data_IF_534251550084
#
_entry.id   IF_534251550084
#
_cell.length_a   1.000
_cell.length_b   1.000
_cell.length_c   1.000
_cell.angle_alpha   90.00
_cell.angle_beta   90.00
_cell.angle_gamma   90.00
#
_symmetry.space_group_name_H-M   'P 1'
#
loop_
_entity.id
_entity.type
_entity.pdbx_description
1 polymer ?
#
# COMPACT_ATOMS: atom_id res chain seq x y z
N UNK A 1 -9.97 24.73 2.23
CA UNK A 1 -8.96 24.01 1.98
C UNK A 1 -9.31 22.50 2.64
N UNK A 2 -9.35 21.40 1.27
CA UNK A 2 -10.12 20.52 1.23
C UNK A 2 -9.80 19.34 2.40
N UNK A 3 -10.13 18.57 2.88
CA UNK A 3 -10.20 17.31 3.72
C UNK A 3 -8.50 16.88 3.51
N UNK A 4 -8.38 16.42 2.23
CA UNK A 4 -7.15 16.12 1.82
C UNK A 4 -6.25 16.89 1.97
N UNK A 5 -6.55 18.36 1.70
CA UNK A 5 -5.11 19.08 2.01
C UNK A 5 -4.66 18.94 3.27
N UNK A 6 -5.37 19.04 4.19
CA UNK A 6 -5.42 18.99 5.65
C UNK A 6 -4.29 17.84 6.49
N UNK A 7 -4.35 16.50 5.44
CA UNK A 7 -3.79 15.50 5.84
C UNK A 7 -2.31 15.72 5.16
N UNK A 8 -2.28 16.35 4.53
CA UNK A 8 -0.76 16.87 3.58
C UNK A 8 -0.24 17.30 4.58
N UNK A 9 -0.72 18.19 5.41
CA UNK A 9 -0.13 18.87 6.55
C UNK A 9 0.17 18.03 7.63
N UNK A 10 -0.15 17.05 7.90
CA UNK A 10 0.54 15.98 9.47
C UNK A 10 1.94 15.37 8.83
N UNK A 11 2.47 15.19 9.75
CA UNK A 11 3.56 14.24 9.42
C UNK A 11 3.46 12.46 9.49
N UNK A 12 3.06 12.39 10.02
CA UNK A 12 1.85 10.82 10.16
C UNK A 12 0.19 10.96 10.40
N UNK A 13 -0.73 9.97 9.54
CA UNK A 13 -1.61 10.24 10.10
C UNK A 13 -2.16 9.27 11.30
N UNK A 14 -1.09 8.66 11.51
CA UNK A 14 -1.90 7.97 13.46
C UNK A 14 -3.04 8.49 14.06
N UNK A 15 -2.30 9.89 14.48
CA UNK A 15 -3.65 10.27 15.36
C UNK A 15 -5.20 10.79 14.96
N UNK A 16 -4.56 10.81 13.34
CA UNK A 16 -6.49 10.85 13.03
C UNK A 16 -6.98 9.42 12.23
N UNK A 17 -6.43 8.40 12.18
CA UNK A 17 -6.87 7.15 11.77
C UNK A 17 -6.39 5.88 12.17
N UNK A 18 -5.58 6.03 13.49
CA UNK A 18 -5.20 5.34 14.24
C UNK A 18 -6.02 3.96 14.74
N UNK A 19 -7.53 4.38 14.84
CA UNK A 19 -8.41 3.33 15.44
C UNK A 19 -9.46 3.33 14.95
N UNK A 20 -10.25 2.18 14.49
CA UNK A 20 -11.15 2.44 13.58
C UNK A 20 -12.54 3.28 13.97
N UNK A 21 -12.85 4.03 15.35
CA UNK A 21 -13.62 5.15 15.22
C UNK A 21 -12.80 6.28 15.15
N UNK A 22 -11.83 6.66 14.49
CA UNK A 22 -10.86 7.62 13.95
C UNK A 22 -11.33 7.58 12.58
N UNK A 23 -11.11 6.69 12.05
CA UNK A 23 -11.00 5.91 10.50
C UNK A 23 -12.73 6.40 10.34
N UNK A 24 -13.42 5.91 10.56
CA UNK A 24 -14.96 6.44 10.67
C UNK A 24 -15.24 7.80 10.87
N UNK A 25 -14.85 8.44 11.46
CA UNK A 25 -15.00 10.00 12.01
C UNK A 25 -14.18 10.63 10.66
N UNK A 26 -13.12 10.06 10.21
CA UNK A 26 -12.66 10.41 9.32
C UNK A 26 -13.24 10.21 7.80
N UNK A 27 -13.92 9.19 7.65
CA UNK A 27 -14.54 8.87 6.82
C UNK A 27 -15.28 9.68 6.22
N UNK A 28 -16.22 10.24 7.44
CA UNK A 28 -17.70 10.56 7.57
C UNK A 28 -17.18 12.27 6.89
N UNK A 29 -15.91 12.97 7.51
CA UNK A 29 -15.88 13.79 6.65
C UNK A 29 -15.45 14.24 5.42
N UNK A 30 -15.12 12.94 4.91
CA UNK A 30 -14.63 12.79 3.33
C UNK A 30 -16.51 13.46 2.43
N UNK A 31 -16.03 14.12 1.38
CA UNK A 31 -16.86 14.31 0.61
C UNK A 31 -16.48 14.04 -1.34
N UNK A 32 -16.33 12.81 -1.49
CA UNK A 32 -15.94 12.86 -2.49
C UNK A 32 -16.78 12.94 -3.72
N UNK A 33 -16.43 13.77 -4.81
CA UNK A 33 -17.24 13.30 -6.02
C UNK A 33 -17.63 12.88 -6.77
N UNK A 34 -18.91 13.36 -7.24
CA UNK A 34 -19.20 11.38 -7.98
C UNK A 34 -18.60 10.74 -8.94
N UNK A 35 -17.42 11.36 -9.45
CA UNK A 35 -16.73 11.09 -10.53
C UNK A 35 -16.00 10.12 -10.72
N UNK A 36 -15.42 9.58 -11.67
CA UNK A 36 -14.28 8.80 -11.96
C UNK A 36 -13.10 9.35 -12.35
N UNK A 37 -12.10 9.55 -11.71
CA UNK A 37 -10.85 9.49 -12.47
C UNK A 37 -9.87 8.09 -13.07
N UNK A 38 -10.00 8.61 -14.32
CA UNK A 38 -9.01 7.32 -15.22
C UNK A 38 -7.66 7.59 -15.06
N UNK A 39 -6.47 6.61 -15.28
CA UNK A 39 -5.24 6.88 -15.66
C UNK A 39 -5.14 5.80 -16.76
N UNK A 40 -5.01 6.02 -18.00
CA UNK A 40 -4.38 5.23 -18.94
C UNK A 40 -3.00 4.97 -19.04
N UNK A 41 -2.72 3.95 -18.11
CA UNK A 41 -1.76 3.36 -17.85
C UNK A 41 -0.63 3.37 -16.64
N UNK A 42 0.47 3.08 -16.41
CA UNK A 42 1.08 3.73 -15.32
C UNK A 42 0.89 4.89 -14.79
N UNK A 43 0.53 5.18 -13.42
CA UNK A 43 0.66 6.37 -12.54
C UNK A 43 2.24 6.16 -11.66
N UNK A 44 3.07 7.37 -12.05
CA UNK A 44 4.00 7.40 -11.24
C UNK A 44 4.31 8.90 -10.60
N UNK A 45 4.66 8.78 -9.44
CA UNK A 45 4.52 10.06 -8.77
C UNK A 45 6.38 10.15 -8.51
N UNK A 46 6.78 10.84 -8.98
CA UNK A 46 8.48 11.29 -8.27
C UNK A 46 8.70 12.38 -7.20
N UNK A 47 9.99 11.50 -6.66
CA UNK A 47 10.33 12.67 -5.45
C UNK A 47 10.06 14.47 -5.05
N UNK A 48 9.47 14.15 -3.80
CA UNK A 48 8.43 15.26 -3.45
C UNK A 48 7.33 15.92 -3.81
N UNK A 49 6.92 14.63 -4.88
CA UNK A 49 5.15 15.26 -5.22
C UNK A 49 4.09 14.68 -4.12
N UNK A 50 3.30 15.65 -4.26
CA UNK A 50 2.15 15.24 -3.84
C UNK A 50 1.25 15.43 -4.76
N UNK A 51 0.15 13.99 -5.05
CA UNK A 51 -1.26 13.97 -6.05
C UNK A 51 -2.64 13.86 -5.28
N UNK A 52 -3.20 14.93 -5.66
CA UNK A 52 -4.64 14.71 -4.91
C UNK A 52 -5.91 14.12 -5.73
N UNK A 53 -6.56 13.47 -5.70
CA UNK A 53 -8.01 13.12 -6.62
C UNK A 53 -9.39 13.28 -5.32
N UNK A 54 -9.79 13.78 -5.63
CA UNK A 54 -11.14 14.27 -5.14
C UNK A 54 -12.20 13.41 -5.61
N UNK A 55 -11.82 12.76 -6.53
CA UNK A 55 -13.09 11.68 -7.08
C UNK A 55 -13.18 10.61 -6.47
N UNK A 56 -14.67 10.19 -6.13
CA UNK A 56 -15.46 8.81 -5.76
C UNK A 56 -14.66 7.51 -5.79
N UNK A 57 -13.93 7.48 -7.25
CA UNK A 57 -13.73 6.63 -7.60
C UNK A 57 -11.87 6.53 -8.68
N UNK A 58 -10.84 6.29 -8.46
CA UNK A 58 -9.49 6.80 -9.08
C UNK A 58 -9.33 5.08 -9.90
N UNK A 59 -8.75 4.91 -11.32
CA UNK A 59 -9.16 3.71 -11.60
C UNK A 59 -7.89 3.84 -12.63
N UNK A 60 -6.49 2.83 -11.99
CA UNK A 60 -5.15 3.59 -13.05
C UNK A 60 -5.04 1.47 -13.32
N UNK A 61 -5.32 1.78 -14.61
CA UNK A 61 -4.80 0.02 -15.15
C UNK A 61 -3.47 -0.17 -15.24
N UNK A 62 -2.55 0.60 -15.44
CA UNK A 62 -0.96 -0.01 -14.85
C UNK A 62 -0.46 -0.16 -13.55
N UNK A 63 0.65 0.30 -13.43
CA UNK A 63 1.16 0.13 -12.38
C UNK A 63 0.99 1.19 -11.49
N UNK A 64 0.82 1.61 -9.89
CA UNK A 64 0.31 2.61 -9.28
C UNK A 64 2.48 3.15 -8.16
N UNK A 65 3.26 3.70 -8.40
CA UNK A 65 4.48 3.71 -8.52
C UNK A 65 4.82 5.24 -7.63
N UNK A 66 5.32 4.77 -6.61
CA UNK A 66 5.64 6.06 -6.03
C UNK A 66 6.81 6.03 -5.41
N UNK A 67 7.89 6.89 -5.93
CA UNK A 67 9.58 7.29 -5.64
C UNK A 67 8.98 7.99 -4.01
N UNK A 68 10.55 8.10 -3.34
CA UNK A 68 10.31 8.65 -1.91
C UNK A 68 11.08 9.79 -2.09
N UNK A 69 10.78 10.78 -1.44
CA UNK A 69 9.67 11.13 -0.70
C UNK A 69 8.50 11.92 -1.35
N UNK A 70 7.44 10.98 -1.63
CA UNK A 70 5.99 11.17 -2.52
C UNK A 70 4.50 11.00 -1.50
N UNK A 71 3.75 11.55 -1.99
CA UNK A 71 1.99 11.23 -1.30
C UNK A 71 0.94 11.18 -2.31
N UNK A 72 0.14 10.35 -2.04
CA UNK A 72 -1.31 10.24 -3.18
C UNK A 72 -2.17 10.05 -1.75
N UNK A 73 -3.14 11.06 -2.29
CA UNK A 73 -4.08 11.16 -1.50
C UNK A 73 -5.27 10.80 -2.21
N UNK A 74 -6.30 9.62 -2.51
CA UNK A 74 -7.93 9.64 -2.97
C UNK A 74 -8.70 9.80 -1.82
N UNK A 75 -9.49 10.33 -2.35
CA UNK A 75 -10.80 11.11 -1.62
C UNK A 75 -11.76 9.44 -1.70
N UNK A 76 -12.24 9.24 -2.43
CA UNK A 76 -13.09 7.81 -2.74
C UNK A 76 -12.31 6.45 -2.82
N UNK A 77 -12.63 5.77 -3.60
CA UNK A 77 -11.88 4.37 -3.99
C UNK A 77 -10.84 4.14 -4.55
N UNK A 78 -9.72 3.37 -4.54
CA UNK A 78 -8.46 3.41 -5.58
C UNK A 78 -8.36 1.55 -5.88
N UNK A 79 -8.62 1.78 -7.40
CA UNK A 79 -8.30 0.60 -8.22
C UNK A 79 -7.19 1.06 -9.02
N UNK A 80 -6.30 -0.14 -8.79
CA UNK A 80 -4.97 -0.80 -9.75
C UNK A 80 -5.18 -1.50 -10.25
N UNK A 81 -5.03 -1.77 -11.53
CA UNK A 81 -5.06 -3.13 -12.26
C UNK A 81 -3.78 -3.89 -12.08
N UNK A 82 -2.97 -3.18 -12.01
CA UNK A 82 -1.42 -3.75 -11.89
C UNK A 82 -0.71 -3.93 -10.41
N UNK A 83 0.37 -3.49 -10.03
CA UNK A 83 1.24 -3.23 -8.64
C UNK A 83 0.92 -1.95 -7.99
N UNK A 84 0.85 -1.77 -6.50
CA UNK A 84 1.31 -0.59 -5.94
C UNK A 84 3.06 -1.13 -5.51
N UNK A 85 3.93 -0.03 -6.02
CA UNK A 85 4.86 -0.45 -5.24
C UNK A 85 6.05 1.23 -4.65
N UNK A 86 6.37 1.14 -4.03
CA UNK A 86 7.04 2.73 -3.42
C UNK A 86 8.59 1.85 -3.46
N UNK A 87 9.27 2.43 -3.67
CA UNK A 87 10.32 2.39 -4.28
C UNK A 87 11.59 2.61 -3.39
N UNK A 88 11.27 3.02 -2.61
CA UNK A 88 13.04 3.21 -1.44
C UNK A 88 12.07 3.25 0.20
N UNK A 89 12.60 3.55 1.20
CA UNK A 89 12.51 3.90 2.35
C UNK A 89 12.46 4.95 3.32
N UNK A 90 12.11 5.95 2.07
CA UNK A 90 11.90 7.42 3.43
C UNK A 90 10.31 7.28 3.17
N UNK A 91 10.01 8.39 4.00
CA UNK A 91 8.23 8.34 4.47
C UNK A 91 7.94 8.33 2.34
N UNK A 92 6.60 7.74 2.24
CA UNK A 92 6.04 7.72 1.02
C UNK A 92 4.02 8.08 1.81
N UNK A 93 3.54 8.21 1.18
CA UNK A 93 1.83 8.13 2.16
C UNK A 93 1.07 7.60 1.06
N UNK A 94 0.67 6.70 0.90
CA UNK A 94 -0.81 5.99 0.40
C UNK A 94 -2.05 6.07 1.16
N UNK A 95 -3.27 7.15 0.75
CA UNK A 95 -4.23 7.53 1.77
C UNK A 95 -5.41 7.09 0.73
N UNK A 96 -6.44 6.34 1.06
CA UNK A 96 -7.38 6.29 0.28
C UNK A 96 -8.59 6.14 1.42
N UNK A 97 -9.28 7.35 1.13
CA UNK A 97 -11.15 7.60 2.08
C UNK A 97 -11.96 6.42 1.66
N UNK A 98 -11.66 5.43 0.44
CA UNK A 98 -12.57 4.39 0.21
C UNK A 98 -11.90 3.09 0.48
N UNK A 99 -12.53 2.33 -0.25
CA UNK A 99 -11.27 1.10 -0.56
C UNK A 99 -10.37 1.26 -1.50
N UNK A 100 -9.37 -0.40 -0.94
CA UNK A 100 -8.33 0.03 -2.40
C UNK A 100 -8.33 -1.41 -2.72
N UNK A 101 -7.69 -1.50 -4.12
CA UNK A 101 -7.26 -2.66 -4.54
C UNK A 101 -6.14 -2.76 -5.70
N UNK A 102 -5.35 -3.62 -6.07
CA UNK A 102 -4.69 -3.62 -6.98
C UNK A 102 -4.27 -5.67 -6.75
N UNK A 103 -2.83 -6.33 -7.38
CA UNK A 103 -2.54 -6.93 -7.68
C UNK A 103 -2.02 -7.67 -6.41
N UNK A 104 -0.87 -6.93 -6.38
CA UNK A 104 -0.07 -6.47 -5.23
C UNK A 104 0.35 -5.68 -4.73
N UNK A 105 0.52 -4.96 -2.97
CA UNK A 105 0.71 -4.12 -2.90
C UNK A 105 2.39 -3.99 -1.71
N UNK A 106 3.50 -3.30 -2.32
CA UNK A 106 4.53 -3.34 -1.70
C UNK A 106 5.01 -2.27 -1.52
N UNK A 107 4.79 -2.19 -0.26
CA UNK A 107 4.76 -0.65 0.15
C UNK A 107 5.36 -0.43 1.60
N UNK A 108 6.71 0.53 1.94
CA UNK A 108 7.36 0.58 3.46
C UNK A 108 6.93 2.07 3.52
N UNK A 109 6.26 2.42 3.50
CA UNK A 109 5.94 4.14 4.03
C UNK A 109 4.57 4.09 4.82
N UNK A 110 3.67 5.02 4.76
CA UNK A 110 2.62 4.88 5.64
C UNK A 110 1.28 4.41 4.49
N UNK A 111 0.71 3.55 4.91
CA UNK A 111 -0.87 3.44 4.53
C UNK A 111 -2.23 3.40 4.68
N UNK A 112 -2.65 4.19 4.66
CA UNK A 112 -4.59 3.59 5.07
C UNK A 112 -5.30 3.78 3.72
N UNK A 113 -6.38 2.65 4.11
CA UNK A 113 -7.83 2.73 3.41
C UNK A 113 -8.56 2.86 4.53
N UNK A 114 -9.35 3.74 4.25
CA UNK A 114 -10.72 3.95 4.73
C UNK A 114 -11.74 3.01 4.55
N UNK A 115 -11.42 2.12 4.15
CA UNK A 115 -12.27 0.94 3.79
C UNK A 115 -11.41 -0.26 4.20
N UNK A 116 -11.54 -1.49 3.32
CA UNK A 116 -10.66 -2.85 2.88
C UNK A 116 -9.51 -2.50 1.82
N UNK A 117 -8.43 -3.13 2.48
CA UNK A 117 -7.59 -3.63 1.28
C UNK A 117 -7.59 -4.77 1.08
N UNK A 118 -7.78 -4.89 -0.54
CA UNK A 118 -7.82 -6.25 -1.61
C UNK A 118 -6.85 -6.77 -2.20
N UNK A 119 -5.95 -6.83 -2.47
CA UNK A 119 -5.20 -7.27 -2.94
C UNK A 119 -4.94 -9.02 -3.68
N UNK A 120 -4.61 -9.02 -4.75
CA UNK A 120 -4.87 -10.73 -5.52
C UNK A 120 -3.73 -11.48 -5.20
N UNK A 121 -2.21 -10.83 -4.72
CA UNK A 121 -0.75 -11.78 -4.34
C UNK A 121 -0.50 -11.76 -2.90
N UNK A 122 0.48 -10.26 -2.54
CA UNK A 122 1.05 -10.16 -1.63
C UNK A 122 0.70 -8.62 -1.12
N UNK A 123 0.30 -8.24 -0.02
CA UNK A 123 0.55 -7.18 1.10
C UNK A 123 1.94 -7.32 1.54
N UNK A 124 2.87 -6.63 1.31
CA UNK A 124 4.21 -6.63 2.55
C UNK A 124 4.04 -5.37 2.75
N UNK A 125 3.94 -4.68 3.85
CA UNK A 125 4.01 -3.44 4.32
C UNK A 125 4.48 -3.27 6.03
N UNK A 126 3.99 -2.58 6.67
CA UNK A 126 5.10 -2.39 7.62
C UNK A 126 6.31 -2.52 7.42
N UNK A 127 6.69 -1.16 7.82
CA UNK A 127 8.40 -1.22 7.54
C UNK A 127 8.90 0.40 8.71
N UNK A 128 9.67 -0.04 10.08
CA UNK A 128 10.07 0.81 10.83
C UNK A 128 8.79 1.16 11.80
N UNK A 129 8.53 2.46 11.80
CA UNK A 129 7.91 3.79 12.07
C UNK A 129 7.10 3.65 11.08
N UNK A 130 6.21 3.10 9.85
CA UNK A 130 5.50 3.20 9.26
C UNK A 130 4.15 2.52 9.61
N UNK A 131 3.09 2.63 8.97
CA UNK A 131 1.60 2.13 9.47
C UNK A 131 1.25 1.47 8.48
N UNK A 132 0.11 0.83 8.31
CA UNK A 132 -0.76 0.34 7.55
C UNK A 132 -2.26 0.18 8.43
N UNK A 133 -3.48 0.97 7.69
CA UNK A 133 -4.50 0.95 8.54
C UNK A 133 -5.79 0.77 7.60
N UNK A 134 -5.97 -0.36 8.11
CA UNK A 134 -7.66 -0.63 7.39
C UNK A 134 -8.39 -1.36 8.19
N UNK A 135 -9.89 -1.46 7.86
CA UNK A 135 -10.75 -2.16 9.04
C UNK A 135 -10.89 -3.83 8.35
N UNK A 136 -10.04 -4.11 7.01
CA UNK A 136 -9.79 -5.87 6.66
C UNK A 136 -9.02 -5.39 5.53
N UNK A 137 -8.04 -5.71 5.64
CA UNK A 137 -6.64 -6.81 4.68
C UNK A 137 -7.40 -8.32 4.36
N UNK A 138 -6.95 -8.32 2.73
CA UNK A 138 -7.35 -9.36 2.32
C UNK A 138 -6.07 -10.09 1.30
N UNK A 139 -5.40 -10.64 1.19
CA UNK A 139 -4.32 -11.51 0.34
C UNK A 139 -3.86 -12.52 0.49
N UNK A 140 -3.10 -13.39 -0.56
CA UNK A 140 -2.89 -15.10 -0.22
C UNK A 140 -1.87 -14.72 1.18
N UNK A 141 -0.35 -13.96 0.57
CA UNK A 141 0.00 -13.39 1.52
C UNK A 141 0.48 -12.13 2.00
N UNK A 142 0.52 -12.08 3.85
CA UNK A 142 1.04 -10.76 4.12
C UNK A 142 1.80 -10.88 5.20
N UNK A 143 2.94 -10.00 4.59
CA UNK A 143 4.13 -9.36 5.37
C UNK A 143 3.85 -8.26 5.66
N UNK A 144 3.89 -8.58 7.45
CA UNK A 144 4.12 -7.16 8.32
C UNK A 144 6.06 -7.35 8.76
N UNK A 145 6.42 -6.73 7.87
CA UNK A 145 7.97 -6.52 8.57
C UNK A 145 7.74 -5.64 9.29
N UNK A 146 9.29 -5.84 10.25
CA UNK A 146 9.04 -5.29 12.10
C UNK A 146 7.89 -5.26 13.11
N UNK A 147 6.82 -5.02 12.97
CA UNK A 147 5.62 -4.99 14.01
C UNK A 147 4.50 -5.81 13.32
N UNK A 148 3.53 -6.30 14.23
CA UNK A 148 2.10 -6.72 13.94
C UNK A 148 1.07 -5.50 13.67
N UNK A 149 0.11 -5.73 13.19
CA UNK A 149 -0.73 -5.16 12.61
C UNK A 149 -1.35 -3.77 13.21
N UNK A 150 -1.42 -3.08 12.25
CA UNK A 150 -2.14 -1.54 12.70
C UNK A 150 -3.75 -2.01 11.79
N UNK A 151 -3.85 -2.92 11.31
CA UNK A 151 -5.14 -3.73 10.29
C UNK A 151 -6.03 -4.05 11.87
N UNK A 152 -7.21 -4.28 11.28
CA UNK A 152 -8.10 -4.55 12.98
C UNK A 152 -8.59 -5.92 11.96
N UNK A 153 -8.46 -6.57 11.11
CA UNK A 153 -8.85 -8.16 10.43
C UNK A 153 -7.64 -8.42 9.27
N UNK A 154 -7.12 -9.18 9.47
CA UNK A 154 -6.47 -9.90 8.19
C UNK A 154 -7.16 -11.30 7.77
N UNK A 155 -6.90 -11.39 6.79
CA UNK A 155 -7.17 -12.54 5.80
C UNK A 155 -6.06 -13.07 4.50
N UNK A 156 -5.82 -14.43 5.19
CA UNK A 156 -4.29 -14.70 4.35
C UNK A 156 -4.17 -15.68 4.40
N UNK A 157 -3.57 -16.83 3.49
CA UNK A 157 -3.16 -18.40 3.50
C UNK A 157 -1.98 -18.49 4.32
N UNK A 158 -0.91 -16.88 4.41
CA UNK A 158 -0.32 -17.08 5.24
C UNK A 158 -0.08 -15.60 5.31
N UNK A 159 0.13 -15.43 6.80
CA UNK A 159 0.38 -14.09 7.49
C UNK A 159 2.18 -14.28 8.07
N UNK A 160 2.94 -13.73 7.56
CA UNK A 160 4.36 -13.38 8.35
C UNK A 160 4.64 -12.01 8.81
N UNK A 161 5.18 -11.94 9.95
CA UNK A 161 5.16 -10.79 11.16
C UNK A 161 6.44 -10.83 11.44
N UNK A 162 7.23 -9.87 11.61
CA UNK A 162 8.76 -9.26 12.15
C UNK A 162 9.50 -9.10 10.98
N UNK A 163 10.65 -8.27 11.19
CA UNK A 163 11.54 -8.30 10.35
C UNK A 163 12.06 -9.12 9.23
N UNK A 164 12.17 -9.02 8.27
CA UNK A 164 12.32 -9.67 7.07
C UNK A 164 13.60 -10.82 7.23
N UNK A 165 14.42 -9.96 7.89
CA UNK A 165 15.74 -11.32 8.49
C UNK A 165 15.21 -12.37 9.59
N UNK A 166 14.34 -12.41 10.27
CA UNK A 166 13.84 -12.87 11.18
C UNK A 166 12.66 -14.03 10.56
N UNK A 167 12.41 -13.44 9.41
CA UNK A 167 11.21 -14.19 8.72
C UNK A 167 11.84 -14.77 7.70
N UNK A 168 12.83 -14.45 7.07
CA UNK A 168 13.58 -15.17 6.01
C UNK A 168 13.49 -16.42 5.66
N UNK A 169 13.17 -17.80 6.42
CA UNK A 169 13.45 -19.22 6.04
C UNK A 169 11.34 -19.14 5.40
N UNK A 170 10.68 -18.61 6.35
CA UNK A 170 9.21 -18.87 5.79
C UNK A 170 8.98 -17.72 4.17
N UNK A 171 9.78 -16.44 3.74
CA UNK A 171 9.76 -15.77 2.85
C UNK A 171 10.16 -16.45 2.19
N UNK A 172 11.49 -17.18 2.35
CA UNK A 172 11.74 -17.94 1.10
C UNK A 172 11.03 -19.24 0.62
N UNK A 173 9.78 -19.80 1.05
CA UNK A 173 9.14 -20.99 1.07
C UNK A 173 7.82 -20.29 -0.06
N UNK A 174 7.57 -19.01 0.56
CA UNK A 174 6.49 -18.25 -0.39
C UNK A 174 7.13 -17.56 -1.83
N UNK A 175 7.72 -17.04 -1.35
CA UNK A 175 8.70 -16.28 -2.48
C UNK A 175 9.28 -17.15 -3.66
N UNK A 176 8.53 -16.72 -5.00
CA UNK A 176 9.13 -16.99 -6.23
C UNK A 176 10.81 -17.31 -6.26
N UNK A 177 11.42 -18.42 -6.90
CA UNK A 177 12.94 -18.89 -6.69
C UNK A 177 14.04 -17.41 -7.25
N UNK A 178 13.20 -16.63 -8.21
CA UNK A 178 14.18 -15.55 -8.58
C UNK A 178 14.08 -14.27 -7.65
N UNK A 179 12.51 -14.10 -6.99
CA UNK A 179 12.63 -13.18 -6.03
C UNK A 179 13.29 -13.12 -4.89
N UNK A 180 13.01 -14.17 -4.61
CA UNK A 180 13.77 -14.93 -3.36
C UNK A 180 15.43 -14.52 -3.56
N UNK A 181 16.14 -14.52 -4.81
CA UNK A 181 17.24 -14.09 -4.94
C UNK A 181 17.33 -13.07 -5.22
N UNK A 182 16.32 -11.98 -5.31
CA UNK A 182 16.44 -10.77 -5.39
C UNK A 182 16.20 -10.08 -4.13
N UNK A 183 15.79 -11.05 -3.06
CA UNK A 183 14.95 -10.60 -2.07
C UNK A 183 16.75 -10.13 -1.04
N UNK A 184 17.64 -11.98 -1.64
CA UNK A 184 18.81 -11.63 -0.57
C UNK A 184 19.83 -11.11 -0.81
N UNK A 185 19.91 -10.95 -2.78
CA UNK A 185 20.90 -9.94 -2.91
C UNK A 185 20.67 -8.31 -3.34
N UNK A 186 20.04 -7.40 -2.83
CA UNK A 186 20.25 -6.29 -3.06
C UNK A 186 18.85 -5.61 -2.36
N UNK A 187 17.71 -6.00 -1.44
CA UNK A 187 16.88 -5.46 -0.57
C UNK A 187 15.59 -4.94 -2.05
N UNK A 188 15.07 -4.40 -0.89
CA UNK A 188 13.20 -4.40 -1.09
C UNK A 188 13.61 -3.78 -2.11
N UNK A 189 14.21 -2.60 -2.85
CA UNK A 189 13.76 -1.69 -4.15
C UNK A 189 14.03 -2.89 -5.42
N UNK A 190 14.32 -3.88 -5.36
CA UNK A 190 14.62 -4.62 -6.24
C UNK A 190 13.60 -5.63 -6.64
N UNK A 191 12.68 -6.07 -5.29
CA UNK A 191 11.76 -7.01 -5.65
C UNK A 191 10.58 -5.47 -6.08
N UNK A 192 10.51 -4.71 -6.00
CA UNK A 192 9.98 -3.37 -6.44
C UNK A 192 9.98 -3.55 -7.95
N UNK A 193 11.25 -3.32 -8.56
CA UNK A 193 11.24 -3.50 -9.96
C UNK A 193 10.65 -4.44 -10.40
N UNK A 194 11.39 -5.89 -9.87
CA UNK A 194 10.48 -6.82 -10.83
C UNK A 194 9.42 -7.09 -10.84
N UNK A 195 8.03 -6.79 -9.77
CA UNK A 195 6.93 -6.32 -10.26
C UNK A 195 6.36 -5.16 -10.97
N UNK A 196 7.16 -4.24 -11.04
CA UNK A 196 6.78 -3.21 -12.23
C UNK A 196 7.31 -3.61 -13.24
N UNK A 197 7.93 -5.03 -13.48
CA UNK A 197 8.24 -5.53 -14.58
C UNK A 197 7.35 -6.68 -15.11
N UNK A 198 6.03 -7.03 -13.96
CA UNK A 198 5.35 -7.49 -14.27
C UNK A 198 5.77 -9.51 -14.33
N UNK A 199 6.47 -9.21 -13.09
CA UNK A 199 7.24 -10.66 -12.84
C UNK A 199 6.65 -11.28 -11.63
N UNK A 200 6.28 -12.73 -11.82
CA UNK A 200 6.01 -12.93 -10.45
C UNK A 200 6.65 -13.14 -9.00
N UNK A 201 6.26 -12.63 -8.00
CA UNK A 201 6.39 -12.36 -6.29
C UNK A 201 6.71 -13.86 -5.63
N UNK A 202 5.52 -14.20 -5.95
CA UNK A 202 5.19 -15.77 -5.27
C UNK A 202 5.28 -16.68 -5.95
N UNK A 203 5.29 -17.58 -5.68
CA UNK A 203 5.34 -19.67 -6.00
C UNK A 203 3.78 -19.35 -6.68
N UNK A 204 3.52 -20.40 -7.83
CA UNK A 204 2.54 -20.88 -7.98
C UNK A 204 2.02 -21.86 -7.19
N UNK A 205 0.87 -21.35 -6.89
CA UNK A 205 0.32 -22.40 -5.73
C UNK A 205 -0.86 -23.61 -5.89
#
# INVERSE_FOLDING_TARGET
MSPLQKLLEQSSLHDVCGTAAQRARLKASLTPTPTTRQVDGDLKLSEGQDLLFEEGLVHVKGHLILEDPSRLLVAGDLVVEGNIVNEGFDYALLFVGGALSAHNLLFHGEVVSLGSIAVKGVAWTYYNDHSTYADLLTARVVVADDRADAVDVVRADTHLVGHSSQITEALGKVLHAQAWDAHKAGAYPDLAKRLCQGKELLREG
#
